data_IF_936815056067
#
_entry.id   IF_936815056067
#
_cell.length_a   1.000
_cell.length_b   1.000
_cell.length_c   1.000
_cell.angle_alpha   90.00
_cell.angle_beta   90.00
_cell.angle_gamma   90.00
#
_symmetry.space_group_name_H-M   'P 1'
#
loop_
_entity.id
_entity.type
_entity.pdbx_description
1 polymer ?
#
# COMPACT_ATOMS: atom_id res chain seq x y z
N UNK A 1 -6.83 -13.52 -0.91
CA UNK A 1 -7.16 -12.35 -0.21
C UNK A 1 -6.42 -12.76 1.44
N UNK A 2 -5.38 -11.80 1.73
CA UNK A 2 -5.41 -11.82 3.22
C UNK A 2 -6.08 -10.26 3.45
N UNK A 3 -7.29 -9.98 4.31
CA UNK A 3 -8.17 -9.33 4.78
C UNK A 3 -7.02 -8.81 5.92
N UNK A 4 -6.49 -7.75 6.03
CA UNK A 4 -5.80 -7.41 6.92
C UNK A 4 -7.01 -7.39 7.99
N UNK A 5 -7.87 -7.94 8.65
CA UNK A 5 -8.91 -7.99 9.70
C UNK A 5 -8.90 -8.53 10.59
N UNK A 6 -7.96 -9.81 10.86
CA UNK A 6 -8.03 -11.46 11.16
C UNK A 6 -7.10 -11.86 11.73
N UNK A 7 -6.38 -12.24 13.02
CA UNK A 7 -5.60 -12.75 13.64
C UNK A 7 -4.24 -12.24 13.61
N UNK A 8 -3.56 -12.18 14.91
CA UNK A 8 -2.26 -11.49 15.01
C UNK A 8 -1.44 -12.41 14.88
N UNK A 9 -1.82 -14.05 15.12
CA UNK A 9 -0.49 -14.72 15.11
C UNK A 9 -0.19 -15.54 13.28
N UNK A 10 -1.23 -14.71 12.91
CA UNK A 10 -0.36 -14.99 10.78
C UNK A 10 0.46 -13.71 10.04
N UNK A 11 0.25 -12.77 10.98
CA UNK A 11 1.25 -11.35 10.91
C UNK A 11 2.22 -12.15 11.00
N UNK A 12 3.33 -12.11 9.90
CA UNK A 12 4.69 -12.00 10.10
C UNK A 12 4.98 -10.69 10.89
N UNK A 13 5.51 -11.12 12.39
CA UNK A 13 5.60 -9.38 13.24
C UNK A 13 6.68 -8.86 12.93
N UNK A 14 7.79 -9.64 12.27
CA UNK A 14 9.10 -8.67 11.52
C UNK A 14 8.91 -8.34 10.04
N UNK A 15 7.69 -8.03 9.40
CA UNK A 15 7.76 -7.61 8.42
C UNK A 15 7.65 -6.22 8.23
N UNK A 16 8.43 -5.34 7.96
CA UNK A 16 8.47 -3.93 7.58
C UNK A 16 7.93 -3.68 5.97
N UNK A 17 6.84 -2.26 6.70
CA UNK A 17 5.97 -1.49 5.57
C UNK A 17 6.67 -0.34 5.51
N UNK A 18 7.01 0.05 4.02
CA UNK A 18 7.15 1.56 3.42
C UNK A 18 5.87 1.77 3.27
N UNK A 19 5.17 2.89 3.63
CA UNK A 19 3.86 3.54 3.18
C UNK A 19 4.41 4.60 2.10
N UNK A 20 4.09 4.67 0.69
CA UNK A 20 3.98 5.12 -0.37
C UNK A 20 3.16 6.21 -0.73
N UNK A 21 2.77 7.30 -0.49
CA UNK A 21 1.75 8.60 -0.85
C UNK A 21 2.39 9.04 -2.21
N UNK A 22 1.58 8.02 -3.77
CA UNK A 22 2.37 7.66 -4.25
C UNK A 22 1.25 9.01 -5.37
N UNK A 23 2.30 9.62 -6.12
CA UNK A 23 1.42 10.41 -7.69
C UNK A 23 1.60 9.72 -8.66
N UNK A 24 0.87 9.92 -9.75
CA UNK A 24 1.12 8.51 -11.23
C UNK A 24 2.13 9.13 -12.01
N UNK A 25 2.83 9.60 -11.82
CA UNK A 25 4.47 10.19 -12.76
C UNK A 25 5.65 9.40 -12.10
N UNK A 26 6.00 8.99 -12.97
CA UNK A 26 7.49 8.05 -12.66
C UNK A 26 8.28 8.87 -12.27
N UNK A 27 8.57 10.43 -12.61
CA UNK A 27 9.54 10.72 -12.04
C UNK A 27 8.84 11.79 -10.66
N UNK A 28 8.01 11.45 -10.36
CA UNK A 28 7.18 11.86 -9.22
C UNK A 28 8.63 11.72 -7.66
N UNK A 29 8.36 13.45 -7.38
CA UNK A 29 9.58 13.24 -5.93
C UNK A 29 8.87 11.79 -5.26
N UNK A 30 8.01 11.74 -4.63
CA UNK A 30 7.51 10.31 -4.28
C UNK A 30 7.99 8.65 -4.44
N UNK A 31 8.28 9.00 -5.48
CA UNK A 31 9.03 7.77 -5.88
C UNK A 31 10.37 7.57 -5.69
N UNK A 32 11.65 8.47 -6.45
CA UNK A 32 12.21 8.82 -5.78
C UNK A 32 12.71 8.80 -4.75
N UNK A 33 11.72 9.18 -3.37
CA UNK A 33 12.08 9.09 -2.02
C UNK A 33 11.50 7.43 -2.04
N UNK A 34 10.44 7.07 -2.46
CA UNK A 34 10.58 5.40 -2.03
C UNK A 34 11.97 4.52 -2.26
N UNK A 35 11.98 4.85 -3.23
CA UNK A 35 13.72 4.41 -3.99
C UNK A 35 14.45 4.21 -2.40
N UNK A 36 15.07 5.68 -2.09
CA UNK A 36 15.97 5.78 -0.98
C UNK A 36 15.50 5.05 -0.32
N UNK A 37 14.74 5.34 0.21
CA UNK A 37 14.01 4.65 1.50
C UNK A 37 14.05 3.16 1.52
N UNK A 38 13.69 2.70 0.56
CA UNK A 38 14.10 1.13 0.40
C UNK A 38 15.59 0.82 0.73
N UNK A 39 16.50 1.64 -0.55
CA UNK A 39 17.70 1.64 -0.68
C UNK A 39 18.50 1.40 0.86
N UNK A 40 18.19 2.26 1.76
CA UNK A 40 18.50 2.49 3.31
C UNK A 40 17.91 1.35 4.29
N UNK A 41 16.60 1.10 4.06
CA UNK A 41 16.09 -0.08 4.47
C UNK A 41 16.96 -1.39 4.39
N UNK A 42 17.05 -1.74 3.56
CA UNK A 42 17.86 -3.08 2.14
C UNK A 42 19.18 -3.10 2.96
N UNK A 43 20.29 -1.65 3.17
CA UNK A 43 21.55 -1.75 3.43
C UNK A 43 21.66 -1.99 4.81
N UNK A 44 19.96 -1.90 5.95
CA UNK A 44 20.29 -2.35 6.99
C UNK A 44 20.04 -3.97 7.25
N UNK A 45 20.13 -4.83 6.37
CA UNK A 45 19.22 -6.02 6.53
C UNK A 45 18.01 -6.79 6.38
N UNK A 46 17.46 -5.38 6.12
CA UNK A 46 15.65 -5.82 5.90
C UNK A 46 15.42 -6.57 4.89
N UNK A 47 14.98 -7.60 4.61
CA UNK A 47 14.87 -8.80 3.62
C UNK A 47 12.98 -8.46 3.20
N UNK A 48 12.27 -8.44 4.48
CA UNK A 48 10.85 -8.67 4.09
C UNK A 48 10.47 -6.88 4.11
N UNK A 49 10.48 -6.22 2.98
CA UNK A 49 9.58 -4.92 3.06
C UNK A 49 8.17 -5.38 1.95
N UNK A 50 7.38 -3.83 2.31
CA UNK A 50 5.87 -3.96 1.34
C UNK A 50 5.81 -2.62 0.87
N UNK A 51 5.93 -2.51 0.11
CA UNK A 51 5.60 -0.82 -0.64
C UNK A 51 3.75 -0.66 -0.34
N UNK A 52 3.12 0.24 -0.07
CA UNK A 52 1.97 0.44 0.34
C UNK A 52 1.75 1.83 -0.05
N UNK A 53 0.58 1.39 -1.43
CA UNK A 53 0.01 3.04 -2.09
C UNK A 53 -1.26 3.45 -0.72
N UNK A 54 -0.75 4.74 -1.08
CA UNK A 54 -1.93 5.54 0.55
C UNK A 54 -2.28 6.83 -0.35
N UNK A 55 -3.39 7.64 -0.07
CA UNK A 55 -3.75 9.08 -0.04
C UNK A 55 -3.59 9.44 1.23
N UNK A 56 -2.88 10.57 1.40
CA UNK A 56 -2.56 11.39 2.90
C UNK A 56 -4.30 12.35 3.39
N UNK A 57 -5.23 12.36 2.49
CA UNK A 57 -6.39 13.42 2.73
C UNK A 57 -7.52 12.01 3.78
N UNK A 58 -7.89 13.06 4.59
CA UNK A 58 -8.56 11.97 5.77
C UNK A 58 -10.31 12.56 6.26
N UNK A 59 -11.24 12.31 5.72
CA UNK A 59 -11.34 10.89 4.60
C UNK A 59 -11.29 11.36 3.39
N UNK A 60 -10.26 10.27 2.51
CA UNK A 60 -10.33 10.75 1.03
C UNK A 60 -11.64 9.84 0.51
N UNK A 61 -11.75 10.98 -0.70
CA UNK A 61 -12.96 10.78 -1.49
C UNK A 61 -12.72 9.46 -2.33
N UNK A 62 -13.73 8.44 -2.70
CA UNK A 62 -13.52 7.60 -3.37
C UNK A 62 -13.13 7.97 -4.69
N UNK A 63 -13.35 9.06 -5.15
CA UNK A 63 -13.12 9.45 -6.49
C UNK A 63 -11.04 9.77 -6.53
N UNK A 64 -10.62 10.29 -5.42
CA UNK A 64 -9.57 10.71 -5.04
C UNK A 64 -8.64 9.09 -4.73
N UNK A 65 -9.25 8.01 -4.45
CA UNK A 65 -8.71 6.77 -4.20
C UNK A 65 -7.67 6.58 -4.68
N UNK A 66 -7.02 6.49 -6.38
CA UNK A 66 -6.24 6.87 -7.21
C UNK A 66 -5.63 4.90 -7.17
N UNK A 67 -6.70 4.02 -7.12
CA UNK A 67 -6.45 3.17 -7.27
C UNK A 67 -5.67 2.08 -7.94
N UNK A 68 -5.39 2.82 -9.37
CA UNK A 68 -5.21 2.22 -10.62
C UNK A 68 -3.65 2.32 -10.18
N UNK A 69 -2.80 3.45 -9.10
CA UNK A 69 -1.34 3.61 -8.67
C UNK A 69 -0.92 1.80 -8.19
N UNK A 70 -1.76 0.88 -7.60
CA UNK A 70 -1.69 -0.10 -7.49
C UNK A 70 -0.41 -0.99 -8.50
N UNK A 71 -1.63 -0.57 -9.55
CA UNK A 71 -0.49 -1.58 -10.70
C UNK A 71 0.34 -0.97 -11.61
N UNK A 72 0.64 0.50 -10.93
CA UNK A 72 1.99 1.25 -11.73
C UNK A 72 3.21 0.89 -10.69
N UNK A 73 2.74 0.92 -9.40
CA UNK A 73 3.66 0.44 -8.08
C UNK A 73 4.44 -1.34 -8.52
N UNK A 74 3.22 -1.86 -9.02
CA UNK A 74 3.67 -3.42 -9.19
C UNK A 74 4.61 -3.54 -10.63
N UNK A 75 4.61 -2.33 -11.34
CA UNK A 75 5.37 -2.37 -12.45
C UNK A 75 6.96 -1.80 -12.53
N UNK A 76 7.00 -0.85 -11.35
CA UNK A 76 7.68 -0.24 -11.01
C UNK A 76 8.49 -0.95 -10.03
N UNK A 77 8.10 -1.83 -9.17
CA UNK A 77 8.66 -2.39 -7.85
C UNK A 77 8.18 -3.75 -8.49
N UNK A 78 8.27 -4.78 -9.19
CA UNK A 78 8.36 -6.45 -9.91
C UNK A 78 8.77 -6.89 -8.52
N UNK A 79 9.73 -6.55 -8.10
CA UNK A 79 10.23 -7.16 -6.81
C UNK A 79 9.78 -7.49 -5.09
N UNK A 80 8.72 -6.50 -5.26
CA UNK A 80 8.24 -5.66 -3.88
C UNK A 80 7.29 -5.96 -3.61
N UNK A 81 6.44 -6.37 -2.47
CA UNK A 81 5.04 -6.80 -2.25
C UNK A 81 4.10 -5.81 -1.86
N UNK A 82 3.35 -5.44 -3.16
CA UNK A 82 1.91 -3.89 -2.96
C UNK A 82 1.13 -4.49 -2.84
N UNK A 83 1.22 -3.46 -1.52
CA UNK A 83 -0.35 -3.02 -0.25
C UNK A 83 -1.35 -1.94 -1.02
N UNK A 84 -1.89 -1.42 0.00
CA UNK A 84 -3.26 -0.61 0.03
C UNK A 84 -3.34 -0.24 1.35
N UNK A 85 -3.10 0.80 1.92
CA UNK A 85 -4.20 1.85 3.14
C UNK A 85 -4.56 2.74 2.92
N UNK A 86 -5.91 2.25 3.70
CA UNK A 86 -7.28 3.06 3.32
C UNK A 86 -7.44 3.94 3.84
N UNK A 87 -7.80 5.18 3.27
CA UNK A 87 -8.89 6.39 3.92
C UNK A 87 -9.60 6.78 3.49
N UNK A 88 -10.54 6.03 2.85
CA UNK A 88 -12.27 6.55 2.06
C UNK A 88 -12.81 5.90 3.10
N UNK A 89 -14.56 6.99 3.32
CA UNK A 89 -15.23 6.15 4.17
C UNK A 89 -15.75 4.71 4.16
N UNK A 90 -15.97 3.88 4.72
CA UNK A 90 -16.71 2.24 4.78
C UNK A 90 -18.06 2.46 4.02
N UNK A 91 -17.91 1.75 3.25
CA UNK A 91 -19.08 1.38 2.25
C UNK A 91 -19.57 0.09 3.19
N UNK A 92 -21.21 -0.40 2.65
CA UNK A 92 -21.26 -1.63 2.58
C UNK A 92 -20.89 -2.74 1.81
N UNK A 93 -20.48 -2.47 0.67
CA UNK A 93 -19.26 -3.30 -0.07
C UNK A 93 -17.57 -3.24 0.02
N UNK A 94 -17.47 -2.59 0.79
CA UNK A 94 -16.01 -2.07 0.92
C UNK A 94 -15.19 -1.63 -0.22
N UNK A 95 -16.01 -1.33 -1.23
CA UNK A 95 -15.85 -0.97 -2.44
C UNK A 95 -14.14 -0.57 -2.42
N UNK A 96 -13.60 0.39 -1.93
CA UNK A 96 -12.54 0.74 -1.68
C UNK A 96 -11.18 -0.47 -1.63
N UNK A 97 -11.34 -0.97 -1.17
CA UNK A 97 -10.43 -2.30 -0.69
C UNK A 97 -10.89 -3.24 -1.61
N UNK A 98 -11.89 -3.95 -2.10
CA UNK A 98 -12.27 -4.81 -2.81
C UNK A 98 -11.71 -4.82 -4.12
N UNK A 99 -11.54 -3.24 -4.67
CA UNK A 99 -11.04 -2.79 -5.75
C UNK A 99 -9.47 -2.91 -5.62
N UNK A 100 -8.50 -2.52 -4.67
CA UNK A 100 -7.53 -2.51 -4.10
C UNK A 100 -6.68 -4.04 -4.30
N UNK A 101 -7.90 -5.06 -3.58
CA UNK A 101 -6.95 -6.26 -4.23
C UNK A 101 -7.36 -6.51 -5.34
N UNK A 102 -8.35 -6.33 -6.16
CA UNK A 102 -8.81 -6.91 -7.77
C UNK A 102 -7.00 -6.17 -8.46
N UNK A 103 -7.10 -4.52 -8.48
CA UNK A 103 -6.12 -4.48 -8.52
C UNK A 103 -4.57 -5.25 -8.31
N UNK A 104 -4.97 -5.86 -7.42
CA UNK A 104 -3.30 -6.37 -7.11
C UNK A 104 -2.47 -6.43 -5.63
N UNK A 105 -3.59 -5.30 -4.98
CA UNK A 105 -2.71 -4.96 -3.60
C UNK A 105 -2.98 -6.43 -3.00
N UNK A 106 -2.03 -7.42 -2.33
CA UNK A 106 -2.10 -8.10 -1.41
C UNK A 106 -2.13 -8.24 -0.42
N UNK A 107 -1.96 -6.76 0.47
CA UNK A 107 -1.86 -6.51 1.60
C UNK A 107 -3.07 -5.10 1.72
N UNK A 108 -4.33 -4.80 3.00
CA UNK A 108 -4.73 -4.16 2.69
C UNK A 108 -5.29 -3.23 4.04
N UNK A 109 -4.45 -2.17 4.84
CA UNK A 109 -4.78 -1.68 5.88
C UNK A 109 -6.36 -0.60 5.90
N UNK A 110 -6.95 -0.54 6.69
CA UNK A 110 -7.96 0.04 6.97
C UNK A 110 -8.20 0.13 8.48
N UNK A 111 -8.52 1.68 9.08
CA UNK A 111 -9.22 1.98 10.40
C UNK A 111 -10.54 1.19 10.68
N UNK A 112 -10.62 0.77 12.06
CA UNK A 112 -11.76 -0.12 12.59
C UNK A 112 -11.99 0.60 13.74
N UNK A 113 -13.08 0.73 13.93
CA UNK A 113 -13.56 1.39 15.47
C UNK A 113 -14.40 0.17 16.16
#
# INVERSE_FOLDING_TARGET
>A
MRVLGANPKKMRKDMSYLIVACSLNPESRSLVLAQHAEEALRQTGCTDLALMHCILNYPTDNANAHLRMIEGLRRAYPDNIIGYSDHTLPDDAMTSLVTAHLRGAVIIEKHFN
#
